data_IF_860676803004
#
_entry.id   IF_860676803004
#
_cell.length_a   1.000
_cell.length_b   1.000
_cell.length_c   1.000
_cell.angle_alpha   90.00
_cell.angle_beta   90.00
_cell.angle_gamma   90.00
#
_symmetry.space_group_name_H-M   'P 1'
#
loop_
_entity.id
_entity.type
_entity.pdbx_description
1 polymer ?
#
# COMPACT_ATOMS: atom_id res chain seq x y z
N UNK A 1 -1.25 -30.61 8.82
CA UNK A 1 -2.77 -29.91 9.82
C UNK A 1 -1.96 -28.10 9.28
N UNK A 2 -0.85 -28.21 10.20
CA UNK A 2 0.22 -26.84 10.22
C UNK A 2 0.18 -25.92 8.40
N UNK A 3 0.59 -26.87 7.74
CA UNK A 3 0.78 -26.42 6.57
C UNK A 3 -0.54 -25.97 5.83
N UNK A 4 -1.56 -26.32 5.75
CA UNK A 4 -3.03 -25.53 5.04
C UNK A 4 -2.85 -24.27 6.22
N UNK A 5 -3.13 -24.63 7.79
CA UNK A 5 -3.14 -23.15 8.09
C UNK A 5 -2.25 -21.79 7.96
N UNK A 6 -1.54 -22.25 7.47
CA UNK A 6 -0.09 -21.08 6.81
C UNK A 6 -0.25 -20.76 5.43
N UNK A 7 -1.11 -21.76 4.57
CA UNK A 7 -1.65 -21.14 2.98
C UNK A 7 -2.75 -20.48 3.37
N UNK A 8 -3.76 -20.81 4.31
CA UNK A 8 -4.66 -19.95 4.54
C UNK A 8 -4.44 -18.37 5.35
N UNK A 9 -3.45 -18.37 6.30
CA UNK A 9 -2.58 -17.32 6.64
C UNK A 9 -2.26 -16.51 5.14
N UNK A 10 -1.21 -17.05 4.61
CA UNK A 10 -0.56 -16.36 3.47
C UNK A 10 -1.79 -15.97 2.39
N UNK A 11 -3.06 -16.52 1.72
CA UNK A 11 -4.13 -16.06 0.87
C UNK A 11 -4.63 -14.61 1.76
N UNK A 12 -4.68 -15.36 2.87
CA UNK A 12 -5.99 -13.71 3.94
C UNK A 12 -4.58 -12.33 3.71
N UNK A 13 -3.87 -12.65 4.01
CA UNK A 13 -3.05 -11.53 4.11
C UNK A 13 -2.25 -11.00 2.36
N UNK A 14 -2.26 -11.81 1.59
CA UNK A 14 -1.89 -11.09 0.50
C UNK A 14 -3.44 -10.14 -0.18
N UNK A 15 -4.56 -11.04 0.05
CA UNK A 15 -5.80 -10.38 0.22
C UNK A 15 -5.64 -8.61 0.86
N UNK A 16 -5.56 -8.69 2.02
CA UNK A 16 -5.32 -7.77 2.61
C UNK A 16 -4.05 -6.32 1.64
N UNK A 17 -2.90 -7.05 1.25
CA UNK A 17 -2.28 -6.23 0.22
C UNK A 17 -3.00 -5.75 -0.81
N UNK A 18 -3.70 -6.77 -1.56
CA UNK A 18 -4.40 -6.03 -2.81
C UNK A 18 -5.41 -4.94 -2.46
N UNK A 19 -6.18 -5.50 -1.61
CA UNK A 19 -7.07 -4.39 -1.40
C UNK A 19 -6.53 -3.13 -0.76
N UNK A 20 -5.25 -3.20 -0.14
CA UNK A 20 -4.59 -1.56 0.54
C UNK A 20 -3.77 -1.17 -1.05
N UNK A 21 -2.99 -2.07 -1.90
CA UNK A 21 -3.02 -1.22 -3.06
C UNK A 21 -3.92 -0.62 -4.03
N UNK A 22 -5.69 -1.09 -4.04
CA UNK A 22 -5.93 -0.80 -4.73
C UNK A 22 -6.65 0.23 -3.85
N UNK A 23 -6.75 0.72 -2.73
CA UNK A 23 -7.09 2.10 -2.14
C UNK A 23 -6.05 3.13 -2.42
N UNK A 24 -5.10 2.37 -1.99
CA UNK A 24 -3.82 3.45 -2.51
C UNK A 24 -4.32 4.13 -4.01
N UNK A 25 -4.32 2.94 -4.86
CA UNK A 25 -4.47 3.67 -6.36
C UNK A 25 -5.58 4.41 -6.49
N UNK A 26 -6.46 4.15 -5.72
CA UNK A 26 -8.06 4.41 -5.97
C UNK A 26 -7.86 6.11 -5.17
N UNK A 27 -7.40 6.00 -3.81
CA UNK A 27 -6.59 7.86 -3.63
C UNK A 27 -5.84 8.53 -4.81
N UNK A 28 -4.95 7.76 -5.33
CA UNK A 28 -3.92 8.52 -6.42
C UNK A 28 -5.24 8.99 -7.39
N UNK A 29 -6.05 7.88 -8.26
CA UNK A 29 -6.89 8.36 -9.07
C UNK A 29 -7.78 9.56 -8.57
N UNK A 30 -8.57 9.86 -7.54
CA UNK A 30 -9.22 10.42 -6.89
C UNK A 30 -8.29 12.30 -6.67
N UNK A 31 -7.01 12.66 -6.47
CA UNK A 31 -6.03 13.23 -6.58
C UNK A 31 -5.92 14.00 -7.77
N UNK A 32 -5.96 12.99 -8.83
CA UNK A 32 -5.65 13.41 -10.05
C UNK A 32 -6.65 14.09 -10.26
N UNK A 33 -7.92 13.71 -10.38
CA UNK A 33 -9.28 13.45 -11.35
C UNK A 33 -9.82 14.82 -10.93
N UNK A 34 -10.19 14.58 -9.43
CA UNK A 34 -10.67 16.25 -8.26
C UNK A 34 -9.54 17.05 -8.38
N UNK A 35 -8.29 17.62 -9.06
CA UNK A 35 -7.34 18.47 -8.69
C UNK A 35 -7.58 19.68 -8.68
N UNK A 36 -8.72 20.06 -9.44
CA UNK A 36 -9.45 21.57 -9.79
C UNK A 36 -10.00 22.16 -8.88
N UNK A 37 -10.94 21.35 -7.57
CA UNK A 37 -11.76 21.75 -6.67
C UNK A 37 -11.42 21.55 -4.99
N UNK A 38 -10.14 20.84 -5.14
CA UNK A 38 -9.67 19.92 -3.46
C UNK A 38 -8.77 20.90 -3.40
N UNK A 39 -9.06 21.60 -2.00
CA UNK A 39 -7.98 22.27 -1.50
C UNK A 39 -6.38 21.65 -0.67
N UNK A 40 -5.63 22.78 -0.88
CA UNK A 40 -4.43 21.80 -0.13
C UNK A 40 -4.37 21.05 0.77
N UNK A 41 -4.85 21.08 1.78
CA UNK A 41 -5.95 20.51 2.94
C UNK A 41 -6.06 19.28 2.67
N UNK A 42 -7.49 19.23 1.73
CA UNK A 42 -7.51 17.79 1.45
C UNK A 42 -6.77 16.67 0.69
N UNK A 43 -5.94 17.07 0.28
CA UNK A 43 -5.03 16.45 -0.51
C UNK A 43 -4.26 16.04 -0.11
N UNK A 44 -3.46 16.75 0.96
CA UNK A 44 -2.23 16.46 2.10
C UNK A 44 -3.40 15.40 2.94
N UNK A 45 -4.58 15.29 3.07
CA UNK A 45 -5.38 14.56 4.15
C UNK A 45 -5.12 13.05 3.17
N UNK A 46 -5.16 13.19 2.02
CA UNK A 46 -5.38 11.57 0.80
C UNK A 46 -3.69 11.23 1.17
N UNK A 47 -2.96 12.38 1.23
CA UNK A 47 -1.62 11.67 1.28
C UNK A 47 -1.26 10.75 2.78
N UNK A 48 -1.55 11.15 3.70
CA UNK A 48 -1.34 10.96 4.85
C UNK A 48 -2.30 9.64 5.13
N UNK A 49 -3.67 9.25 4.80
CA UNK A 49 -4.02 8.21 4.48
C UNK A 49 -4.02 6.70 3.82
N UNK A 50 -2.94 7.43 2.34
CA UNK A 50 -1.94 6.66 1.58
C UNK A 50 -0.80 6.35 2.39
N UNK A 51 0.29 6.97 3.14
CA UNK A 51 1.31 6.33 3.91
C UNK A 51 0.68 5.94 4.92
N UNK A 52 -0.55 5.64 5.91
CA UNK A 52 -0.90 4.98 6.55
C UNK A 52 -1.02 3.68 6.08
N UNK A 53 -1.70 3.53 5.06
CA UNK A 53 -1.74 2.63 4.61
C UNK A 53 -0.23 1.74 4.10
N UNK A 54 0.40 2.30 3.31
CA UNK A 54 1.83 2.10 2.94
C UNK A 54 2.51 1.69 4.57
N UNK A 55 2.53 2.30 5.54
CA UNK A 55 3.42 2.07 6.81
C UNK A 55 2.61 0.23 7.49
N UNK A 56 1.76 0.60 7.10
CA UNK A 56 0.45 -0.79 7.30
C UNK A 56 1.27 -2.30 6.95
N UNK A 57 1.51 -1.81 5.00
CA UNK A 57 2.25 -2.85 4.27
C UNK A 57 3.54 -3.01 4.98
N UNK A 58 4.46 -2.62 5.38
CA UNK A 58 5.86 -2.42 5.62
C UNK A 58 5.81 -3.02 6.69
N UNK A 59 4.97 -2.78 7.59
CA UNK A 59 5.16 -3.27 9.27
C UNK A 59 4.83 -4.98 9.04
N UNK A 60 3.91 -5.26 8.14
CA UNK A 60 3.16 -6.49 7.40
C UNK A 60 4.19 -7.16 6.82
N UNK A 61 5.10 -6.87 5.98
CA UNK A 61 6.48 -7.36 5.23
C UNK A 61 7.24 -7.58 6.12
N UNK A 62 7.45 -6.91 7.03
CA UNK A 62 8.39 -7.05 8.16
C UNK A 62 8.36 -8.45 9.31
N UNK A 63 6.93 -8.38 9.79
CA UNK A 63 6.07 -9.41 10.42
C UNK A 63 6.33 -10.87 9.98
N UNK A 64 6.06 -10.95 8.34
CA UNK A 64 6.16 -11.71 7.71
C UNK A 64 7.94 -12.16 7.32
N UNK A 65 8.78 -11.57 7.12
CA UNK A 65 10.49 -11.71 7.27
C UNK A 65 10.62 -12.43 9.11
N UNK A 66 10.22 -12.04 10.04
CA UNK A 66 10.24 -12.62 11.49
C UNK A 66 9.58 -13.84 11.30
N UNK A 67 8.47 -14.16 10.56
CA UNK A 67 7.47 -15.80 10.53
C UNK A 67 8.73 -16.51 9.93
N UNK A 68 9.43 -15.83 8.44
CA UNK A 68 10.03 -16.51 7.47
C UNK A 68 11.23 -17.46 8.66
N UNK A 69 12.40 -16.25 9.54
CA UNK A 69 13.55 -16.80 10.12
C UNK A 69 12.98 -17.58 11.37
N UNK A 70 11.52 -17.62 11.60
CA UNK A 70 11.27 -18.09 13.21
C UNK A 70 10.29 -19.70 12.59
N UNK A 71 9.70 -19.27 11.64
CA UNK A 71 9.01 -21.05 11.07
C UNK A 71 9.33 -21.63 9.94
N UNK A 72 10.70 -20.99 9.08
CA UNK A 72 10.85 -21.24 8.09
C UNK A 72 9.84 -21.58 7.21
N UNK A 73 9.40 -20.48 7.14
CA UNK A 73 7.77 -20.31 5.95
C UNK A 73 8.03 -19.59 4.86
N UNK A 74 8.44 -19.95 3.96
CA UNK A 74 8.69 -19.51 2.64
C UNK A 74 7.70 -18.16 2.66
N UNK A 75 8.34 -16.64 2.63
CA UNK A 75 7.41 -15.31 2.15
C UNK A 75 6.64 -15.73 1.46
N UNK A 76 5.54 -15.54 0.63
CA UNK A 76 4.65 -14.75 -0.46
C UNK A 76 5.30 -13.36 -0.76
N UNK A 77 6.00 -13.35 -2.45
CA UNK A 77 6.84 -12.85 -3.27
C UNK A 77 5.86 -11.81 -3.48
N UNK A 78 4.29 -11.92 -3.91
CA UNK A 78 3.40 -10.94 -3.80
C UNK A 78 3.03 -9.76 -3.13
N UNK A 79 3.68 -9.80 -1.39
CA UNK A 79 3.49 -9.13 -1.06
C UNK A 79 4.42 -8.11 -0.94
N UNK A 80 5.53 -8.27 -1.54
CA UNK A 80 6.62 -7.56 -1.51
C UNK A 80 6.44 -6.69 -3.17
N UNK A 81 5.92 -7.54 -4.40
CA UNK A 81 5.52 -7.03 -5.25
C UNK A 81 4.53 -6.03 -5.56
N UNK A 82 3.37 -5.82 -4.21
CA UNK A 82 2.28 -5.07 -3.81
C UNK A 82 2.95 -4.31 -3.06
N UNK A 83 3.62 -4.14 -2.51
CA UNK A 83 4.71 -3.05 -1.58
C UNK A 83 5.38 -2.10 -2.23
N UNK A 84 6.13 -2.93 -3.26
CA UNK A 84 6.74 -2.13 -4.02
C UNK A 84 5.76 -1.16 -4.86
N UNK A 85 4.80 -1.48 -5.75
CA UNK A 85 3.85 -1.37 -6.51
C UNK A 85 3.00 -0.11 -5.96
N UNK A 86 2.78 -0.41 -4.65
CA UNK A 86 2.00 0.69 -3.90
C UNK A 86 2.61 2.04 -3.05
N UNK A 87 4.16 1.34 -3.04
CA UNK A 87 5.20 2.45 -2.86
C UNK A 87 5.46 3.78 -3.81
N UNK A 88 5.53 3.18 -5.27
CA UNK A 88 5.49 3.92 -6.62
C UNK A 88 4.39 4.53 -6.57
N UNK A 89 3.21 3.88 -6.38
CA UNK A 89 1.86 4.79 -6.82
C UNK A 89 1.94 5.58 -5.67
N UNK A 90 2.26 5.73 -4.57
CA UNK A 90 2.24 7.10 -3.59
C UNK A 90 3.04 8.15 -3.75
N UNK A 91 4.37 7.93 -4.25
CA UNK A 91 5.48 8.58 -5.00
C UNK A 91 4.81 9.36 -5.82
N UNK A 92 3.98 9.17 -7.13
CA UNK A 92 3.43 9.55 -7.66
C UNK A 92 2.37 10.40 -7.51
N UNK A 93 1.25 10.28 -6.25
CA UNK A 93 0.61 10.64 -5.92
C UNK A 93 1.39 12.05 -5.16
N UNK A 94 2.33 12.04 -4.64
CA UNK A 94 3.09 12.85 -3.38
C UNK A 94 3.58 13.91 -4.56
N UNK A 95 3.96 13.44 -5.64
CA UNK A 95 4.45 14.58 -7.41
C UNK A 95 2.96 15.29 -7.61
N UNK A 96 1.98 14.78 -7.76
CA UNK A 96 0.80 15.11 -8.13
C UNK A 96 0.07 16.00 -7.00
N UNK A 97 0.17 15.78 -5.72
CA UNK A 97 -0.47 16.47 -4.68
C UNK A 97 0.31 18.19 -4.76
N UNK A 98 1.81 17.64 -5.44
CA UNK A 98 2.42 19.19 -4.95
C UNK A 98 3.11 20.24 -5.88
N UNK A 99 2.52 19.54 -7.35
CA UNK A 99 2.67 19.76 -8.99
C UNK A 99 2.26 21.06 -8.31
N UNK A 100 2.81 22.04 -8.46
CA UNK A 100 2.40 23.97 -8.96
C UNK A 100 1.02 23.56 -10.21
N UNK A 101 0.08 24.30 -9.62
CA UNK A 101 -0.72 24.56 -10.78
C UNK A 101 -0.20 25.72 -11.36
N UNK A 102 0.83 25.67 -12.54
CA UNK A 102 0.62 26.78 -13.02
C UNK A 102 -0.04 27.13 -14.25
N UNK A 103 -1.31 28.00 -13.20
CA UNK A 103 -1.94 29.00 -14.09
C UNK A 103 -1.95 30.13 -14.03
#
# INVERSE_FOLDING_TARGET
>A
MMTHFFDSYWWMFSGVFVIASILITLNLVKVIGFRKESSLMLRVIDLILSLGLLLLMVSANFFSGVLYDQFNLATDNMLLVLSFYSGVVFLIQIYFTFKRNNK
#
